data_IF_417511561632
#
_entry.id   IF_417511561632
#
_cell.length_a   1.000
_cell.length_b   1.000
_cell.length_c   1.000
_cell.angle_alpha   90.00
_cell.angle_beta   90.00
_cell.angle_gamma   90.00
#
_symmetry.space_group_name_H-M   'P 1'
#
loop_
_entity.id
_entity.type
_entity.pdbx_description
1 polymer ?
#
# COMPACT_ATOMS: atom_id res chain seq x y z
N UNK A 1 24.27 5.84 13.11
CA UNK A 1 24.05 4.53 13.37
C UNK A 1 22.09 4.95 13.17
N UNK A 2 21.27 4.87 12.24
CA UNK A 2 19.69 5.37 12.49
C UNK A 2 19.60 4.11 12.83
N UNK A 3 19.05 3.52 13.33
CA UNK A 3 18.04 2.83 13.65
C UNK A 3 16.61 2.65 12.89
N UNK A 4 16.71 1.98 11.47
CA UNK A 4 15.57 1.78 10.87
C UNK A 4 14.95 0.93 11.93
N UNK A 5 13.49 1.30 12.74
CA UNK A 5 12.47 0.89 13.17
C UNK A 5 12.00 -0.52 11.69
N UNK A 6 12.51 -1.47 12.16
CA UNK A 6 11.18 -2.02 10.64
C UNK A 6 10.03 -1.44 11.61
N UNK A 7 8.88 -1.37 10.37
CA UNK A 7 7.76 -1.26 10.57
C UNK A 7 7.57 -2.71 11.24
N UNK A 8 6.29 -2.60 12.63
CA UNK A 8 5.79 -3.93 12.66
C UNK A 8 4.95 -4.56 11.40
N UNK A 9 4.57 -5.58 11.69
CA UNK A 9 3.09 -6.12 10.58
C UNK A 9 2.43 -6.20 11.37
N UNK A 10 1.03 -5.64 10.24
CA UNK A 10 -0.35 -5.46 10.82
C UNK A 10 -0.48 -5.84 11.83
N UNK A 11 -1.45 -5.54 12.64
CA UNK A 11 -2.22 -6.51 14.35
C UNK A 11 -3.70 -6.96 13.57
N UNK A 12 -4.04 -8.11 14.29
CA UNK A 12 -5.22 -8.16 14.05
C UNK A 12 -5.68 -7.21 15.42
N UNK A 13 -7.01 -6.45 15.08
CA UNK A 13 -7.67 -5.83 15.95
C UNK A 13 -9.15 -6.91 16.07
N UNK A 14 -8.88 -7.52 17.54
CA UNK A 14 -10.67 -8.63 17.35
C UNK A 14 -10.77 -7.96 18.66
N UNK A 15 -12.69 -7.89 18.57
CA UNK A 15 -14.01 -7.53 19.82
C UNK A 15 -14.61 -9.09 19.51
N UNK A 16 -14.42 -9.76 19.23
CA UNK A 16 -15.12 -11.19 19.22
C UNK A 16 -14.86 -11.72 21.18
N UNK A 17 -15.24 -12.63 21.80
CA UNK A 17 -15.74 -13.00 22.66
C UNK A 17 -13.96 -13.96 22.70
N UNK A 18 -13.91 -14.66 23.79
CA UNK A 18 -12.47 -15.29 24.27
C UNK A 18 -12.79 -16.91 23.71
N UNK A 19 -13.60 -17.48 23.08
CA UNK A 19 -14.39 -18.70 22.90
C UNK A 19 -13.79 -18.94 21.54
N UNK A 20 -14.10 -17.65 20.94
CA UNK A 20 -13.43 -17.62 19.49
C UNK A 20 -11.88 -17.79 19.34
N UNK A 21 -11.21 -18.10 20.03
CA UNK A 21 -9.52 -18.61 20.54
C UNK A 21 -9.42 -19.55 18.61
N UNK A 22 -9.95 -20.44 19.58
CA UNK A 22 -9.86 -21.69 18.52
C UNK A 22 -10.14 -21.60 17.31
N UNK A 23 -11.09 -20.67 16.69
CA UNK A 23 -11.70 -20.33 15.20
C UNK A 23 -10.56 -19.47 14.56
N UNK A 24 -9.70 -18.01 15.53
CA UNK A 24 -8.48 -17.76 15.36
C UNK A 24 -7.29 -18.43 15.10
N UNK A 25 -7.11 -19.65 15.99
CA UNK A 25 -5.62 -20.37 15.61
C UNK A 25 -6.22 -21.10 14.62
N UNK A 26 -7.29 -21.89 13.92
CA UNK A 26 -7.53 -22.57 12.97
C UNK A 26 -6.99 -21.48 11.65
N UNK A 27 -7.90 -19.95 11.49
CA UNK A 27 -7.60 -19.43 10.58
C UNK A 27 -5.91 -19.21 10.47
N UNK A 28 -4.58 -19.27 11.29
CA UNK A 28 -3.66 -18.99 11.50
C UNK A 28 -3.20 -17.79 11.74
N UNK A 29 -3.89 -17.56 12.63
CA UNK A 29 -3.28 -16.10 14.01
C UNK A 29 -2.98 -16.47 14.98
N UNK A 30 -1.73 -16.04 15.30
CA UNK A 30 -0.68 -16.36 16.25
C UNK A 30 -1.04 -15.36 17.12
N UNK A 31 -1.52 -13.81 17.13
CA UNK A 31 -0.91 -12.40 17.90
C UNK A 31 -2.23 -12.05 17.62
N UNK A 32 -3.18 -11.32 18.39
CA UNK A 32 -4.03 -10.30 18.86
C UNK A 32 -4.16 -8.83 19.26
N UNK A 33 -4.67 -7.98 18.92
CA UNK A 33 -5.04 -7.02 19.56
C UNK A 33 -6.16 -6.96 20.37
N UNK A 34 -6.88 -6.76 21.59
CA UNK A 34 -8.23 -6.93 21.77
C UNK A 34 -8.83 -5.44 22.56
N UNK A 35 -9.82 -4.78 22.63
CA UNK A 35 -10.56 -4.03 23.25
C UNK A 35 -9.74 -3.86 24.71
N UNK A 36 -9.45 -2.97 25.39
CA UNK A 36 -8.90 -2.88 26.79
C UNK A 36 -9.96 -3.65 27.70
N UNK A 37 -10.78 -3.21 27.59
CA UNK A 37 -12.06 -3.47 28.24
C UNK A 37 -11.97 -5.47 28.42
N UNK A 38 -11.75 -6.20 27.24
CA UNK A 38 -11.69 -7.53 27.29
C UNK A 38 -10.30 -8.42 27.51
N UNK A 39 -9.27 -7.48 27.93
CA UNK A 39 -7.77 -7.98 27.84
C UNK A 39 -7.57 -8.69 29.14
N UNK A 40 -8.03 -8.77 30.15
CA UNK A 40 -7.99 -9.87 31.37
C UNK A 40 -8.57 -11.01 30.91
N UNK A 41 -10.25 -10.92 30.24
CA UNK A 41 -10.95 -11.94 30.09
C UNK A 41 -9.75 -13.06 28.78
N UNK A 42 -8.73 -12.30 27.83
CA UNK A 42 -8.55 -13.16 26.93
C UNK A 42 -6.83 -13.82 27.52
N UNK A 43 -6.68 -13.00 28.28
CA UNK A 43 -5.09 -13.55 29.21
C UNK A 43 -5.40 -15.34 29.71
N UNK A 44 -6.59 -15.79 29.50
CA UNK A 44 -6.89 -17.48 29.69
C UNK A 44 -6.84 -17.82 28.71
N UNK A 45 -7.42 -17.18 27.46
CA UNK A 45 -7.40 -17.66 25.84
C UNK A 45 -6.11 -18.43 25.53
N UNK A 46 -5.24 -19.76 25.87
CA UNK A 46 -4.23 -20.16 25.75
C UNK A 46 -3.90 -20.17 23.95
N UNK A 47 -2.51 -20.05 23.81
CA UNK A 47 -2.46 -20.05 22.68
C UNK A 47 -2.00 -19.03 21.67
N UNK A 48 -2.34 -17.99 21.87
CA UNK A 48 -2.62 -16.90 21.20
C UNK A 48 -1.59 -15.36 22.05
N UNK A 49 -1.04 -14.84 21.35
CA UNK A 49 -0.29 -13.56 21.91
C UNK A 49 -1.27 -12.40 21.98
N UNK A 50 -1.87 -12.10 23.48
CA UNK A 50 -3.31 -11.32 23.10
C UNK A 50 -2.40 -10.07 23.92
N UNK A 51 -2.95 -8.62 23.00
CA UNK A 51 -2.30 -7.64 23.64
C UNK A 51 -3.40 -6.37 23.76
N UNK A 52 -3.49 -5.53 24.54
CA UNK A 52 -4.72 -4.89 24.60
C UNK A 52 -4.38 -3.47 23.64
N UNK A 53 -5.44 -3.49 23.13
CA UNK A 53 -5.43 -2.61 22.07
C UNK A 53 -5.34 -1.22 22.55
N UNK A 54 -4.98 -0.22 22.08
CA UNK A 54 -4.49 1.32 22.29
C UNK A 54 -5.16 2.54 21.18
N UNK A 55 -6.44 2.53 20.83
CA UNK A 55 -6.84 3.35 20.27
C UNK A 55 -7.11 4.77 20.02
N UNK A 56 -6.81 5.04 21.41
CA UNK A 56 -6.55 6.55 21.49
C UNK A 56 -5.67 7.45 20.48
N UNK A 57 -5.94 8.19 20.27
CA UNK A 57 -5.34 8.98 19.25
C UNK A 57 -4.92 8.09 17.81
N UNK A 58 -5.41 7.05 17.45
CA UNK A 58 -5.22 6.31 16.36
C UNK A 58 -6.24 6.14 15.00
N UNK A 59 -5.88 7.06 13.59
CA UNK A 59 -6.35 7.60 12.90
C UNK A 59 -7.11 6.14 12.23
N UNK A 60 -8.77 6.63 11.84
CA UNK A 60 -9.70 5.79 11.54
C UNK A 60 -9.38 5.65 10.04
N UNK A 61 -9.26 4.59 9.24
CA UNK A 61 -8.90 4.34 8.14
C UNK A 61 -10.34 3.31 7.35
N UNK A 62 -10.77 4.31 5.76
CA UNK A 62 -11.33 3.49 5.36
C UNK A 62 -11.21 1.71 4.76
N UNK A 63 -12.57 1.39 4.71
CA UNK A 63 -11.82 -0.24 4.10
C UNK A 63 -11.23 0.16 2.57
N UNK A 64 -10.35 -0.43 2.30
CA UNK A 64 -9.77 -0.02 1.02
C UNK A 64 -10.22 -1.04 -0.33
N UNK A 65 -10.75 -0.44 -1.21
CA UNK A 65 -11.49 -0.82 -2.38
C UNK A 65 -11.77 -0.19 -3.37
N UNK A 66 -12.86 -0.72 -4.35
CA UNK A 66 -12.97 0.52 -5.49
C UNK A 66 -14.50 0.36 -5.24
N UNK A 67 -14.80 1.72 -5.40
CA UNK A 67 -16.07 2.35 -5.89
C UNK A 67 -16.38 1.94 -7.71
N UNK A 68 -16.97 1.29 -7.91
CA UNK A 68 -17.95 1.78 -9.09
C UNK A 68 -19.30 2.67 -9.10
N UNK A 69 -19.30 3.55 -9.45
CA UNK A 69 -20.34 4.85 -10.08
C UNK A 69 -21.00 4.18 -10.40
N UNK A 70 -22.20 3.56 -9.67
CA UNK A 70 -23.36 2.91 -10.17
C UNK A 70 -24.27 4.29 -10.77
N UNK A 71 -25.24 3.98 -11.45
CA UNK A 71 -26.15 5.19 -12.14
C UNK A 71 -25.98 6.46 -11.83
N UNK A 72 -24.68 7.01 -12.27
CA UNK A 72 -24.45 8.72 -12.55
C UNK A 72 -24.02 8.34 -14.51
N UNK A 73 -24.80 9.19 -14.85
CA UNK A 73 -24.47 9.44 -16.77
C UNK A 73 -22.86 10.21 -16.51
N UNK A 74 -21.93 9.25 -16.29
CA UNK A 74 -20.52 9.81 -16.10
C UNK A 74 -20.10 9.23 -17.89
N UNK A 75 -18.98 10.30 -18.43
CA UNK A 75 -18.55 9.71 -19.46
C UNK A 75 -17.31 9.11 -19.19
N UNK A 76 -16.91 8.66 -17.78
CA UNK A 76 -15.72 8.28 -17.01
C UNK A 76 -16.31 6.78 -16.01
N UNK A 77 -15.91 5.70 -16.87
CA UNK A 77 -16.20 4.52 -16.47
C UNK A 77 -14.68 3.70 -15.53
N UNK A 78 -14.34 4.87 -14.98
CA UNK A 78 -12.32 4.83 -14.30
C UNK A 78 -13.63 4.64 -12.99
N UNK A 79 -12.74 3.28 -12.45
CA UNK A 79 -13.38 2.69 -10.92
C UNK A 79 -12.69 3.58 -10.29
N UNK A 80 -12.94 4.14 -9.09
CA UNK A 80 -12.72 5.06 -7.82
C UNK A 80 -11.93 4.08 -7.03
N UNK A 81 -10.56 4.12 -6.85
CA UNK A 81 -9.95 3.63 -5.99
C UNK A 81 -9.88 4.12 -4.27
N UNK A 82 -10.67 3.37 -3.68
CA UNK A 82 -10.35 4.07 -1.84
C UNK A 82 -9.53 3.49 -1.52
N UNK A 83 -8.26 4.43 -1.57
CA UNK A 83 -6.55 4.16 -0.70
C UNK A 83 -6.64 5.07 0.55
N UNK A 84 -5.77 4.04 1.05
CA UNK A 84 -5.23 5.12 1.99
C UNK A 84 -3.92 5.47 2.54
N UNK A 85 -2.74 5.28 0.78
CA UNK A 85 -1.64 5.38 1.24
C UNK A 85 -1.37 6.62 1.72
N UNK A 86 -2.10 7.68 0.83
CA UNK A 86 -1.72 9.02 1.15
C UNK A 86 -2.05 10.01 2.55
N UNK A 87 -3.07 9.17 3.57
CA UNK A 87 -3.35 9.94 4.78
C UNK A 87 -2.15 9.09 5.20
N UNK A 88 -1.84 7.89 5.25
CA UNK A 88 -0.12 7.31 6.19
C UNK A 88 0.93 8.13 5.64
N UNK A 89 1.16 8.71 4.33
CA UNK A 89 2.58 9.31 3.87
C UNK A 89 1.86 10.66 4.49
N UNK A 90 1.31 11.37 5.21
CA UNK A 90 0.73 12.41 5.95
C UNK A 90 1.34 12.30 7.22
N UNK A 91 1.00 11.13 8.00
CA UNK A 91 1.21 10.78 9.04
C UNK A 91 2.09 9.61 9.16
N UNK A 92 3.25 9.84 8.86
CA UNK A 92 4.08 8.60 8.60
C UNK A 92 4.51 7.70 10.37
N UNK A 93 4.53 8.49 11.33
CA UNK A 93 4.44 8.22 12.98
C UNK A 93 2.87 7.79 13.39
N UNK A 94 2.04 7.91 12.67
CA UNK A 94 0.24 7.50 12.95
C UNK A 94 0.33 6.35 13.19
N UNK A 95 -0.56 5.73 14.53
CA UNK A 95 -1.09 4.49 14.63
C UNK A 95 -2.18 5.00 13.96
N UNK A 96 -2.87 3.45 13.08
CA UNK A 96 -4.11 3.59 12.17
C UNK A 96 -4.62 2.17 12.81
N UNK A 97 -5.91 2.34 12.51
CA UNK A 97 -6.93 1.36 12.26
C UNK A 97 -7.74 1.28 11.69
N UNK A 98 -7.89 0.35 10.79
CA UNK A 98 -8.93 -0.14 9.50
C UNK A 98 -9.96 -1.03 9.87
N UNK A 99 -11.47 -0.84 9.15
CA UNK A 99 -12.02 -1.67 9.42
C UNK A 99 -12.39 -2.37 8.22
N UNK A 100 -12.09 -3.70 7.82
CA UNK A 100 -11.84 -4.03 7.01
C UNK A 100 -12.39 -5.83 6.41
N UNK A 101 -13.77 -5.76 6.87
CA UNK A 101 -14.28 -6.82 6.32
C UNK A 101 -14.35 -7.96 5.58
N UNK A 102 -14.38 -8.66 5.91
CA UNK A 102 -14.45 -10.11 4.66
C UNK A 102 -12.69 -9.94 4.19
N UNK A 103 -12.78 -10.55 2.51
CA UNK A 103 -11.48 -10.58 1.67
C UNK A 103 -10.56 -9.16 2.07
N UNK A 104 -11.50 -7.56 2.32
CA UNK A 104 -10.99 -6.82 2.50
C UNK A 104 -9.63 -6.46 3.78
N UNK A 105 -9.82 -7.45 4.46
CA UNK A 105 -8.42 -7.63 5.77
C UNK A 105 -7.13 -7.89 4.99
N UNK A 106 -7.23 -8.56 4.19
CA UNK A 106 -6.05 -8.92 3.28
C UNK A 106 -5.17 -8.00 2.36
N UNK A 107 -6.24 -6.65 1.98
CA UNK A 107 -5.92 -6.01 1.01
C UNK A 107 -5.31 -4.56 1.96
N UNK A 108 -5.90 -4.97 3.06
CA UNK A 108 -5.83 -3.48 4.79
C UNK A 108 -4.20 -4.07 4.97
N UNK A 109 -4.11 -4.95 5.07
CA UNK A 109 -3.02 -5.52 6.17
C UNK A 109 -1.74 -5.53 4.99
N UNK A 110 -1.90 -5.43 3.77
CA UNK A 110 -1.23 -5.49 2.43
C UNK A 110 -0.78 -4.05 2.10
N UNK A 111 -2.10 -2.81 2.39
CA UNK A 111 -1.69 -1.55 1.96
C UNK A 111 -1.05 -0.87 3.46
N UNK A 112 -1.26 -1.65 4.63
CA UNK A 112 -0.71 -1.24 5.86
C UNK A 112 1.17 -1.54 5.51
N UNK A 113 1.75 -2.44 5.45
CA UNK A 113 3.05 -2.94 5.31
C UNK A 113 3.19 -2.04 4.17
N UNK A 114 3.05 -2.27 2.50
CA UNK A 114 3.44 -1.28 1.78
C UNK A 114 3.78 0.33 1.66
N UNK A 115 2.71 0.70 2.19
CA UNK A 115 3.44 2.04 2.92
C UNK A 115 3.79 2.42 4.39
N UNK A 116 3.72 0.83 5.49
CA UNK A 116 4.88 1.48 6.38
C UNK A 116 4.47 1.61 7.24
N UNK A 117 2.62 1.97 7.60
CA UNK A 117 2.18 1.78 8.57
C UNK A 117 2.05 1.26 10.33
N UNK A 118 2.41 1.70 10.67
CA UNK A 118 1.72 0.62 12.35
C UNK A 118 -0.07 0.76 12.44
N UNK A 119 -0.30 -0.43 12.00
CA UNK A 119 -1.61 -0.81 11.36
C UNK A 119 -2.49 -1.50 12.36
N UNK A 120 -3.16 -1.66 12.87
CA UNK A 120 -4.45 -2.90 13.13
C UNK A 120 -5.60 -2.73 12.07
N UNK A 121 -5.89 -4.05 11.84
CA UNK A 121 -6.99 -4.38 11.14
C UNK A 121 -8.05 -4.97 11.94
N UNK A 122 -8.83 -4.38 12.23
CA UNK A 122 -10.82 -4.44 12.38
C UNK A 122 -11.29 -5.78 11.15
N UNK A 123 -11.66 -6.84 12.13
CA UNK A 123 -12.04 -7.80 10.48
C UNK A 123 -12.96 -8.57 11.32
N UNK A 124 -13.77 -8.81 10.60
CA UNK A 124 -15.21 -10.52 10.68
C UNK A 124 -14.29 -11.47 10.54
N UNK A 125 -14.85 -12.74 10.59
CA UNK A 125 -14.53 -14.06 10.57
C UNK A 125 -14.42 -14.64 9.33
N UNK A 126 -14.98 -14.07 8.48
CA UNK A 126 -14.87 -14.21 7.33
C UNK A 126 -13.32 -13.51 6.34
N UNK A 127 -12.72 -12.42 7.40
CA UNK A 127 -11.36 -11.91 7.07
C UNK A 127 -10.17 -12.36 7.54
N UNK A 128 -10.46 -13.43 8.66
CA UNK A 128 -9.26 -14.20 9.39
C UNK A 128 -8.30 -14.73 8.46
N UNK A 129 -8.72 -15.53 8.06
CA UNK A 129 -8.05 -16.10 6.76
C UNK A 129 -7.20 -15.61 5.71
N UNK A 130 -7.71 -14.81 5.14
CA UNK A 130 -7.38 -13.70 3.94
C UNK A 130 -6.13 -13.05 4.68
N UNK A 131 -6.46 -12.47 6.73
CA UNK A 131 -5.15 -11.20 6.86
C UNK A 131 -4.49 -12.96 7.20
N UNK A 132 -4.40 -13.68 8.11
CA UNK A 132 -3.16 -14.74 7.97
C UNK A 132 -2.68 -15.35 7.09
N UNK A 133 -3.33 -15.35 5.92
CA UNK A 133 -2.35 -15.52 4.57
C UNK A 133 -1.55 -14.10 4.16
N UNK A 134 -2.01 -13.13 4.28
CA UNK A 134 -1.19 -12.09 4.19
C UNK A 134 0.24 -11.90 5.35
N UNK A 135 -0.28 -11.92 6.23
CA UNK A 135 0.60 -11.62 7.25
C UNK A 135 1.64 -12.96 7.21
N UNK A 136 1.21 -14.40 7.09
CA UNK A 136 2.54 -15.17 6.54
C UNK A 136 3.18 -14.57 5.51
N UNK A 137 2.85 -14.17 4.26
CA UNK A 137 3.42 -13.87 3.45
C UNK A 137 4.52 -12.68 3.69
N UNK A 138 3.79 -11.59 4.10
CA UNK A 138 4.41 -9.96 4.96
C UNK A 138 5.95 -11.02 5.49
N UNK A 139 5.52 -11.77 6.82
CA UNK A 139 6.85 -12.07 7.35
C UNK A 139 7.59 -12.81 6.71
N UNK A 140 7.49 -13.96 5.82
CA UNK A 140 7.72 -14.46 4.56
C UNK A 140 9.26 -13.54 3.76
N UNK A 141 8.69 -12.49 3.45
CA UNK A 141 9.07 -11.31 2.68
C UNK A 141 10.46 -10.34 3.72
N UNK A 142 10.11 -10.66 4.51
CA UNK A 142 10.60 -9.84 5.63
C UNK A 142 10.49 -7.91 5.82
N UNK A 143 10.92 -7.33 6.45
CA UNK A 143 10.74 -6.00 6.35
C UNK A 143 11.44 -5.49 4.75
N UNK A 144 10.38 -3.86 4.67
CA UNK A 144 10.63 -2.91 3.30
C UNK A 144 11.83 -2.36 3.30
N UNK A 145 12.32 -2.09 2.97
CA UNK A 145 13.77 -0.82 2.71
C UNK A 145 13.15 0.61 2.78
N UNK A 146 13.56 1.72 3.00
CA UNK A 146 13.59 2.95 2.81
C UNK A 146 12.87 3.14 1.20
N UNK A 147 11.18 3.98 1.35
CA UNK A 147 10.61 4.27 0.17
C UNK A 147 11.46 5.08 -0.89
N UNK A 148 11.43 4.21 -2.55
CA UNK A 148 11.96 5.31 -3.44
C UNK A 148 11.07 6.24 -3.69
N UNK A 149 11.30 7.50 -4.33
CA UNK A 149 9.85 8.34 -4.64
C UNK A 149 11.17 9.27 -5.91
N UNK A 150 9.50 9.67 -6.19
CA UNK A 150 10.44 10.79 -7.79
C UNK A 150 10.08 11.81 -7.24
N UNK A 151 9.37 12.00 -6.65
CA UNK A 151 8.58 13.56 -6.07
C UNK A 151 8.73 13.87 -4.88
N UNK A 152 9.26 14.76 -4.70
CA UNK A 152 9.35 15.73 -3.65
C UNK A 152 8.02 16.46 -3.16
N UNK A 153 6.88 16.23 -2.46
CA UNK A 153 5.76 16.91 -2.52
C UNK A 153 5.99 17.80 -0.99
N UNK A 154 5.90 19.10 -1.17
CA UNK A 154 6.14 20.58 0.13
C UNK A 154 4.41 20.09 0.62
N UNK A 155 3.96 19.39 1.23
CA UNK A 155 2.54 19.70 1.62
C UNK A 155 2.09 20.64 2.68
N UNK A 156 1.35 21.75 2.67
CA UNK A 156 0.50 22.92 3.53
C UNK A 156 -0.48 22.32 4.07
N UNK A 157 -0.87 20.53 4.33
CA UNK A 157 -1.76 20.21 5.40
C UNK A 157 -3.35 20.34 4.39
N UNK A 158 -3.35 21.39 3.69
CA UNK A 158 -4.61 21.66 3.58
C UNK A 158 -4.81 20.40 2.69
N UNK A 159 -7.16 19.96 2.63
CA UNK A 159 -7.41 19.13 2.08
C UNK A 159 -7.45 19.25 0.68
N UNK A 160 -7.37 20.03 0.09
CA UNK A 160 -7.17 20.26 -1.57
C UNK A 160 -5.19 19.43 -1.91
N UNK A 161 -4.30 19.76 -0.93
CA UNK A 161 -3.18 18.78 -1.14
C UNK A 161 -3.68 17.74 -0.81
N UNK A 162 -4.05 17.15 0.24
CA UNK A 162 -4.18 16.07 0.14
C UNK A 162 -5.11 15.31 -0.89
N UNK A 163 -6.32 15.74 -1.43
CA UNK A 163 -6.83 14.84 -2.63
C UNK A 163 -5.52 15.31 -3.87
N UNK A 164 -4.75 15.88 -4.11
CA UNK A 164 -3.93 16.09 -5.46
C UNK A 164 -2.69 14.93 -4.74
N UNK A 165 -2.33 14.89 -3.63
CA UNK A 165 -1.53 13.48 -3.49
C UNK A 165 -2.33 12.35 -3.44
N UNK A 166 -3.35 12.08 -2.80
CA UNK A 166 -4.52 10.67 -3.20
C UNK A 166 -4.02 10.32 -4.94
N UNK A 167 -3.79 11.27 -5.48
CA UNK A 167 -4.25 11.30 -6.93
C UNK A 167 -3.19 10.85 -7.52
N UNK A 168 -2.10 11.68 -7.50
CA UNK A 168 -0.54 10.99 -7.66
C UNK A 168 -0.40 9.56 -7.21
N UNK A 169 -0.66 8.89 -6.00
CA UNK A 169 -0.51 7.80 -5.50
C UNK A 169 -1.41 6.76 -6.59
N UNK A 170 -2.77 7.29 -6.58
CA UNK A 170 -3.70 6.14 -7.41
C UNK A 170 -2.96 6.15 -9.34
N UNK A 171 -2.44 7.44 -9.45
CA UNK A 171 -1.42 7.26 -10.78
C UNK A 171 -0.45 6.82 -10.84
N UNK A 172 0.41 5.79 -9.67
CA UNK A 172 1.53 5.30 -9.60
C UNK A 172 2.74 6.52 -9.46
N UNK A 173 2.41 7.51 -9.34
CA UNK A 173 3.30 8.87 -8.82
C UNK A 173 4.25 7.89 -7.74
N UNK A 174 5.42 8.11 -7.93
CA UNK A 174 6.20 7.56 -6.25
C UNK A 174 6.32 8.88 -5.04
N UNK A 175 5.66 9.37 -4.82
CA UNK A 175 5.22 10.41 -3.91
C UNK A 175 6.05 10.05 -2.61
N UNK A 176 6.76 11.59 -2.22
CA UNK A 176 7.70 11.12 -0.66
C UNK A 176 7.58 13.00 -0.06
N UNK A 177 6.46 13.17 1.11
CA UNK A 177 6.32 14.00 1.64
C UNK A 177 8.01 14.76 2.16
N UNK A 178 7.81 16.12 2.18
CA UNK A 178 9.26 16.75 2.04
C UNK A 178 8.75 18.15 2.80
N UNK A 179 9.74 18.72 3.68
CA UNK A 179 9.41 19.89 4.40
C UNK A 179 10.28 21.04 3.21
N UNK A 180 10.99 21.07 2.62
CA UNK A 180 11.55 21.52 2.13
C UNK A 180 12.18 20.80 0.40
N UNK A 181 12.21 21.60 -0.81
CA UNK A 181 13.11 20.85 -1.76
C UNK A 181 14.15 19.87 -1.22
N UNK A 182 13.85 18.72 -2.10
CA UNK A 182 14.94 17.85 -2.30
C UNK A 182 15.46 17.62 -3.16
N UNK A 183 17.04 18.00 -3.43
CA UNK A 183 17.65 17.55 -4.40
C UNK A 183 18.25 16.45 -4.57
N UNK A 184 17.52 15.15 -3.94
CA UNK A 184 17.50 14.16 -4.77
C UNK A 184 16.24 13.71 -5.73
N UNK A 185 15.30 14.34 -5.22
CA UNK A 185 14.33 13.97 -5.89
C UNK A 185 14.15 14.47 -7.48
N UNK A 186 13.09 13.95 -7.96
CA UNK A 186 13.59 14.26 -10.11
C UNK A 186 12.67 15.31 -10.01
N UNK A 187 11.70 15.53 -9.26
CA UNK A 187 10.86 16.61 -9.06
C UNK A 187 10.21 17.22 -7.96
N UNK A 188 10.21 19.04 -7.06
CA UNK A 188 9.80 18.92 -5.92
C UNK A 188 8.92 19.64 -6.34
N UNK A 189 7.61 19.46 -5.87
CA UNK A 189 6.16 20.18 -6.32
C UNK A 189 6.04 21.04 -4.24
N UNK A 190 6.10 22.48 -4.65
CA UNK A 190 5.83 23.22 -3.68
C UNK A 190 4.41 23.62 -4.21
N UNK A 191 3.44 22.99 -3.08
CA UNK A 191 2.21 23.40 -3.26
C UNK A 191 1.94 24.73 -2.77
N UNK A 192 1.24 25.74 -3.71
CA UNK A 192 0.89 27.09 -3.95
C UNK A 192 2.31 27.90 -4.16
N UNK A 193 2.79 27.41 -4.55
CA UNK A 193 3.99 28.29 -5.39
C UNK A 193 3.56 28.66 -6.84
N UNK A 194 4.71 29.44 -7.50
CA UNK A 194 4.51 29.95 -8.99
C UNK A 194 3.69 28.80 -9.96
N UNK A 195 4.66 27.95 -9.96
CA UNK A 195 4.30 26.42 -10.42
C UNK A 195 3.34 26.00 -10.41
N UNK A 196 3.14 25.71 -8.73
CA UNK A 196 1.85 24.98 -8.54
C UNK A 196 0.92 25.91 -7.91
N UNK A 197 0.31 26.65 -8.13
CA UNK A 197 -0.65 27.78 -7.71
C UNK A 197 -1.64 27.14 -7.00
N UNK A 198 -1.80 27.14 -5.73
CA UNK A 198 -3.66 26.67 -5.33
C UNK A 198 -4.45 26.81 -6.06
N UNK A 199 -4.63 27.74 -6.44
CA UNK A 199 -5.89 28.35 -7.18
C UNK A 199 -6.24 27.04 -8.73
N UNK A 200 -5.24 26.17 -8.61
CA UNK A 200 -5.38 24.98 -9.89
C UNK A 200 -5.56 24.14 -9.16
N UNK A 201 -5.46 23.89 -7.65
CA UNK A 201 -5.82 22.73 -6.38
C UNK A 201 -7.36 23.38 -6.33
N UNK A 202 -8.08 24.01 -6.87
CA UNK A 202 -9.67 24.25 -7.14
C UNK A 202 -10.16 22.98 -7.77
N UNK A 203 -8.91 22.18 -9.25
CA UNK A 203 -9.08 20.85 -9.63
C UNK A 203 -7.77 20.57 -9.34
N UNK A 204 -7.97 19.12 -8.42
CA UNK A 204 -6.96 18.47 -8.15
C UNK A 204 -6.43 17.29 -9.05
N UNK A 205 -7.40 16.96 -10.08
CA UNK A 205 -7.14 16.08 -11.17
C UNK A 205 -6.38 17.05 -12.23
N UNK A 206 -6.86 18.16 -12.94
CA UNK A 206 -6.08 18.59 -13.52
C UNK A 206 -4.67 19.15 -13.01
N UNK A 207 -4.31 19.89 -11.43
CA UNK A 207 -3.28 19.84 -10.83
C UNK A 207 -2.19 18.34 -10.88
N UNK A 208 -2.34 17.31 -10.73
CA UNK A 208 -1.81 16.16 -10.57
C UNK A 208 -1.53 15.49 -11.88
N UNK A 209 -2.60 16.35 -13.23
CA UNK A 209 -1.99 15.31 -14.35
C UNK A 209 -0.91 16.48 -14.79
N UNK A 210 -0.86 18.06 -14.67
CA UNK A 210 0.18 18.66 -14.41
C UNK A 210 1.50 18.39 -14.16
N UNK A 211 1.26 17.74 -12.65
CA UNK A 211 2.73 17.34 -12.43
C UNK A 211 2.78 16.10 -13.10
N UNK A 212 2.70 15.01 -13.33
CA UNK A 212 2.79 14.07 -14.19
C UNK A 212 3.74 14.30 -15.44
N UNK A 213 3.19 15.67 -16.16
CA UNK A 213 3.69 15.84 -17.36
C UNK A 213 5.03 16.70 -17.01
N UNK A 214 5.35 17.35 -15.82
CA UNK A 214 6.84 18.02 -15.42
C UNK A 214 7.62 16.38 -14.77
N UNK A 215 7.04 15.79 -14.14
CA UNK A 215 8.07 14.91 -14.19
C UNK A 215 8.36 13.48 -15.27
N UNK A 216 7.26 13.80 -16.38
CA UNK A 216 7.64 12.73 -18.29
C UNK A 216 7.73 11.56 -17.56
N UNK A 217 6.87 10.72 -18.56
CA UNK A 217 6.74 9.09 -18.39
C UNK A 217 7.80 8.38 -18.46
N UNK A 218 9.43 9.24 -19.12
CA UNK A 218 10.42 7.78 -19.01
C UNK A 218 11.52 8.67 -18.09
N UNK A 219 11.36 9.61 -17.07
CA UNK A 219 11.86 9.84 -16.35
C UNK A 219 11.25 9.11 -14.85
N UNK A 220 10.06 8.68 -14.67
CA UNK A 220 9.13 7.46 -13.79
C UNK A 220 10.38 6.52 -13.53
N UNK A 221 10.28 6.47 -11.95
CA UNK A 221 11.04 5.35 -11.74
C UNK A 221 10.41 3.78 -11.79
N UNK A 222 9.11 3.97 -11.55
CA UNK A 222 8.07 2.86 -11.74
C UNK A 222 6.89 3.09 -12.72
N UNK A 223 6.65 2.47 -13.63
CA UNK A 223 5.44 2.65 -14.66
C UNK A 223 4.54 1.03 -14.62
N UNK A 224 3.01 1.41 -14.38
CA UNK A 224 2.60 -0.07 -14.69
C UNK A 224 1.68 0.30 -15.85
N UNK A 225 1.25 -0.85 -16.77
CA UNK A 225 0.32 -0.37 -17.70
C UNK A 225 -0.85 -1.71 -17.22
N UNK A 226 -1.89 -1.52 -18.23
CA UNK A 226 -2.83 -2.25 -18.31
C UNK A 226 -4.10 -2.45 -17.01
N UNK A 227 -3.82 -2.17 -16.06
CA UNK A 227 -5.01 -1.69 -15.00
C UNK A 227 -5.22 -0.58 -14.48
N UNK A 228 -5.92 0.66 -13.96
CA UNK A 228 -6.52 1.58 -13.18
C UNK A 228 -6.87 0.91 -11.62
N UNK A 229 -6.49 -0.29 -11.43
CA UNK A 229 -7.08 -0.55 -10.13
C UNK A 229 -5.66 -1.24 -9.04
N UNK A 230 -4.87 -1.18 -9.62
CA UNK A 230 -3.44 -1.40 -9.03
C UNK A 230 -2.58 -0.38 -8.98
N UNK A 231 -1.87 -0.42 -7.47
CA UNK A 231 -0.99 0.66 -6.95
C UNK A 231 0.02 0.05 -6.81
N UNK A 232 1.02 0.62 -7.23
CA UNK A 232 2.39 0.26 -7.25
C UNK A 232 3.07 1.09 -6.46
N UNK A 233 4.33 0.47 -5.65
CA UNK A 233 5.46 1.25 -4.82
C UNK A 233 6.47 0.66 -4.57
N UNK A 234 7.89 1.42 -5.14
CA UNK A 234 8.89 0.88 -5.06
C UNK A 234 9.53 1.26 -3.75
N UNK A 235 10.18 0.13 -3.20
CA UNK A 235 11.24 0.42 -1.67
C UNK A 235 12.77 0.02 -2.43
N UNK A 236 13.63 0.14 -1.52
CA UNK A 236 15.04 -0.14 -1.33
C UNK A 236 15.50 -1.32 -0.99
N UNK A 237 16.31 -2.38 -1.50
CA UNK A 237 16.74 -3.59 -1.20
C UNK A 237 18.22 -3.25 -0.99
N UNK A 238 18.96 -4.31 -0.18
CA UNK A 238 20.17 -4.51 -0.32
C UNK A 238 20.86 -4.41 -2.06
N UNK A 239 20.74 -5.01 -2.53
CA UNK A 239 21.41 -5.36 -3.91
C UNK A 239 20.43 -4.65 -4.99
N UNK A 240 19.19 -4.00 -4.90
CA UNK A 240 18.57 -3.55 -5.63
C UNK A 240 17.02 -2.57 -5.00
N UNK A 241 15.95 -3.44 -6.02
CA UNK A 241 14.56 -2.46 -5.40
C UNK A 241 13.79 -3.65 -5.12
N UNK A 242 12.36 -3.34 -4.54
CA UNK A 242 11.60 -4.20 -4.12
C UNK A 242 10.45 -3.39 -4.78
N UNK A 243 9.40 -3.80 -5.71
CA UNK A 243 8.40 -3.79 -6.05
C UNK A 243 7.49 -4.42 -5.58
N UNK A 244 6.07 -3.21 -4.96
CA UNK A 244 5.03 -3.38 -4.54
C UNK A 244 3.68 -3.27 -5.31
N UNK A 245 2.95 -4.25 -5.84
CA UNK A 245 2.08 -4.57 -6.38
C UNK A 245 0.13 -4.64 -5.42
N UNK A 246 -0.69 -3.68 -5.55
CA UNK A 246 -1.62 -3.77 -4.74
C UNK A 246 -3.02 -3.46 -5.13
N UNK A 247 -3.45 -4.87 -5.43
CA UNK A 247 -5.12 -4.74 -6.60
C UNK A 247 -6.31 -4.59 -5.63
N UNK A 248 -6.72 -3.23 -6.02
CA UNK A 248 -7.61 -2.48 -4.49
C UNK A 248 -8.78 -3.24 -5.17
N UNK A 249 -9.26 -3.80 -6.25
CA UNK A 249 -10.37 -4.97 -6.81
C UNK A 249 -10.57 -6.12 -5.66
N UNK A 250 -9.45 -6.55 -5.40
CA UNK A 250 -9.47 -7.44 -4.50
C UNK A 250 -8.97 -8.97 -5.17
N UNK A 251 -9.25 -10.09 -4.55
CA UNK A 251 -8.82 -11.50 -4.81
C UNK A 251 -9.81 -11.85 -6.18
N UNK A 252 -11.48 -11.60 -5.69
CA UNK A 252 -12.33 -11.79 -7.01
C UNK A 252 -11.86 -11.24 -7.98
N UNK A 253 -11.77 -9.95 -8.22
CA UNK A 253 -11.12 -9.43 -9.12
C UNK A 253 -9.59 -9.48 -9.57
N UNK A 254 -8.96 -10.57 -10.31
CA UNK A 254 -7.39 -10.81 -10.41
C UNK A 254 -7.37 -9.76 -11.90
N UNK A 255 -6.14 -9.15 -11.55
CA UNK A 255 -5.80 -8.76 -13.05
C UNK A 255 -4.27 -9.56 -13.68
N UNK A 256 -5.02 -9.65 -14.82
CA UNK A 256 -4.02 -10.77 -15.64
C UNK A 256 -3.04 -9.86 -16.93
N UNK A 257 -2.20 -10.48 -16.78
CA UNK A 257 -1.50 -9.67 -17.67
C UNK A 257 -0.50 -8.15 -17.51
N UNK A 258 -0.32 -7.94 -16.57
CA UNK A 258 0.07 -6.83 -15.80
C UNK A 258 1.56 -6.53 -15.86
N UNK A 259 1.94 -5.22 -16.88
CA UNK A 259 3.31 -5.21 -17.05
C UNK A 259 3.67 -3.91 -16.58
N UNK A 260 4.93 -4.19 -15.61
CA UNK A 260 5.39 -2.85 -14.97
C UNK A 260 7.08 -2.75 -15.52
N UNK A 261 7.34 -1.47 -15.72
CA UNK A 261 8.58 -1.10 -15.84
C UNK A 261 9.58 -0.09 -14.88
N UNK A 262 10.69 -0.69 -14.14
CA UNK A 262 11.12 -0.15 -13.44
C UNK A 262 12.44 0.74 -14.15
N UNK A 263 12.83 1.96 -13.60
CA UNK A 263 13.96 2.67 -14.41
C UNK A 263 15.24 1.52 -13.33
N UNK A 264 16.22 1.09 -14.31
CA UNK A 264 17.73 0.55 -14.13
C UNK A 264 17.47 -0.85 -14.43
N UNK A 265 18.99 -1.37 -14.08
CA UNK A 265 19.28 -2.83 -14.84
C UNK A 265 19.01 -3.58 -13.41
N UNK A 266 18.02 -4.49 -13.52
CA UNK A 266 18.12 -5.83 -12.83
C UNK A 266 17.90 -7.17 -13.23
N UNK A 267 19.04 -7.75 -13.29
CA UNK A 267 18.91 -9.38 -14.27
C UNK A 267 18.70 -10.02 -13.29
N UNK A 268 18.19 -9.93 -12.01
CA UNK A 268 17.82 -11.38 -11.15
C UNK A 268 16.29 -10.77 -10.69
N UNK A 269 15.10 -11.64 -10.66
CA UNK A 269 14.23 -11.36 -9.84
C UNK A 269 13.75 -12.37 -9.13
N UNK A 270 12.97 -12.43 -7.96
CA UNK A 270 12.28 -13.20 -7.00
C UNK A 270 10.79 -12.51 -7.04
N UNK A 271 9.71 -13.37 -7.35
CA UNK A 271 8.37 -12.82 -7.41
C UNK A 271 7.85 -13.94 -5.75
N UNK A 272 6.71 -12.98 -5.13
CA UNK A 272 6.28 -13.42 -3.79
C UNK A 272 4.84 -12.95 -4.45
N UNK A 273 4.05 -13.66 -4.02
CA UNK A 273 2.26 -13.32 -4.23
C UNK A 273 1.52 -14.20 -3.03
N UNK A 274 0.37 -13.08 -2.90
CA UNK A 274 -0.93 -13.84 -2.22
C UNK A 274 -1.70 -14.37 -3.24
N UNK A 275 -1.75 -15.80 -2.76
CA UNK A 275 -2.92 -16.73 -2.77
C UNK A 275 -2.80 -16.90 -4.57
N UNK A 276 -1.33 -16.55 -5.31
CA UNK A 276 -1.10 -17.29 -6.17
C UNK A 276 0.09 -18.00 -6.14
N UNK A 277 0.58 -19.16 -6.71
CA UNK A 277 1.90 -19.54 -6.95
C UNK A 277 2.90 -18.76 -7.01
N UNK A 278 4.50 -18.63 -6.65
CA UNK A 278 5.37 -17.95 -6.70
C UNK A 278 5.54 -18.12 -8.60
N UNK A 279 4.83 -17.25 -9.41
CA UNK A 279 5.42 -17.28 -10.41
C UNK A 279 6.27 -16.75 -11.30
N UNK A 280 6.57 -17.19 -12.33
CA UNK A 280 7.67 -16.88 -13.49
C UNK A 280 7.22 -15.40 -13.31
N UNK A 281 8.10 -14.48 -13.88
CA UNK A 281 7.34 -13.12 -14.66
C UNK A 281 7.76 -13.67 -16.04
N UNK A 282 6.77 -12.93 -17.26
CA UNK A 282 6.78 -13.22 -18.30
C UNK A 282 7.23 -11.51 -18.66
N UNK A 283 7.86 -12.30 -20.37
CA UNK A 283 8.59 -11.11 -21.20
C UNK A 283 9.36 -10.24 -20.30
N UNK A 284 10.36 -11.50 -19.12
CA UNK A 284 11.48 -10.05 -18.58
C UNK A 284 12.34 -9.92 -19.39
N UNK A 285 12.59 -8.51 -19.95
CA UNK A 285 14.11 -7.93 -20.23
C UNK A 285 14.53 -7.31 -19.50
N UNK A 286 15.24 -6.64 -19.57
CA UNK A 286 16.82 -5.91 -18.87
C UNK A 286 17.89 -5.10 -20.23
N UNK A 287 16.81 -3.62 -20.70
CA UNK A 287 17.60 -3.05 -21.49
C UNK A 287 18.70 -1.88 -21.06
N UNK A 288 19.08 -0.44 -21.55
CA UNK A 288 19.86 0.15 -21.47
C UNK A 288 19.67 0.67 -19.71
N UNK A 289 18.17 1.56 -19.46
CA UNK A 289 18.18 2.10 -18.78
C UNK A 289 16.96 1.32 -18.24
N UNK A 290 16.43 0.43 -18.11
CA UNK A 290 15.46 0.04 -17.71
C UNK A 290 15.18 -1.98 -17.66
N UNK A 291 14.09 -1.92 -16.53
CA UNK A 291 14.14 -3.64 -16.82
C UNK A 291 12.32 -3.44 -16.72
N UNK A 292 11.49 -4.58 -17.29
CA UNK A 292 10.49 -4.25 -17.76
C UNK A 292 9.82 -5.80 -17.42
N UNK A 293 8.64 -6.48 -17.08
CA UNK A 293 7.93 -7.38 -16.98
C UNK A 293 6.62 -7.50 -17.08
N UNK A 294 6.05 -9.23 -17.28
CA UNK A 294 4.63 -8.93 -16.82
C UNK A 294 4.21 -10.03 -15.58
N UNK A 295 3.64 -9.39 -14.99
CA UNK A 295 2.99 -10.12 -13.60
C UNK A 295 1.66 -11.10 -14.28
N UNK A 296 1.76 -12.68 -14.67
CA UNK A 296 0.60 -13.32 -15.18
C UNK A 296 -0.62 -13.23 -14.14
N UNK A 297 -0.58 -13.23 -13.08
CA UNK A 297 -1.62 -12.97 -12.76
C UNK A 297 -1.50 -12.15 -11.17
N UNK A 298 -2.26 -11.07 -10.76
CA UNK A 298 -2.05 -10.41 -9.34
C UNK A 298 -3.87 -10.61 -8.59
N UNK A 299 -3.64 -11.49 -7.70
CA UNK A 299 -5.16 -11.58 -6.89
C UNK A 299 -5.33 -10.75 -5.97
N UNK A 300 -4.21 -9.97 -4.62
CA UNK A 300 -4.49 -8.79 -3.65
C UNK A 300 -3.21 -8.40 -3.90
N UNK A 301 -1.89 -9.09 -3.45
CA UNK A 301 -0.53 -8.36 -3.25
C UNK A 301 0.12 -9.29 -3.91
N UNK A 302 1.34 -8.75 -4.97
CA UNK A 302 2.55 -9.25 -5.30
C UNK A 302 3.45 -8.17 -4.88
N UNK A 303 4.84 -8.88 -4.52
CA UNK A 303 6.22 -8.21 -4.13
C UNK A 303 7.10 -9.00 -5.01
N UNK A 304 7.72 -8.14 -5.82
CA UNK A 304 8.73 -8.40 -6.55
C UNK A 304 9.98 -7.77 -6.64
N UNK A 305 11.05 -8.71 -5.45
CA UNK A 305 12.35 -8.30 -5.33
C UNK A 305 13.81 -8.50 -7.00
N UNK A 306 13.85 -7.15 -7.07
CA UNK A 306 14.90 -7.17 -8.36
C UNK A 306 16.30 -6.38 -8.32
N UNK A 307 17.36 -7.73 -8.66
CA UNK A 307 18.54 -7.40 -7.82
C UNK A 307 19.74 -7.20 -8.80
N UNK A 308 20.81 -6.40 -9.10
CA UNK A 308 21.77 -6.17 -9.82
C UNK A 308 22.34 -7.54 -9.82
#
# INVERSE_FOLDING_TARGET
MLLLLAAALPSLLWDGPPDTAATLRQAGIERIQVPAAQYESWKSAGGLAVEAAHPDGAIQLSSPGVQYRANVASATTTPWLVGNGWRILRNPRGRFIYDAPGAKAALAAAEASCFGADAAVHTDAAGLKPFAEIISMLRAIGPNGPPVADIGFIDDGSPAAGEVINLLVRDNLLVKLVAKPDPAMKLNVAFGSKEFPKEEAGNPPMMAHDIRGHLTDERRSLRIFGSAVVVARLTAAPDGVRVHLLNYAGAERKIDGLRVRVLGRYPKSHVTAAGSPADELLDYSVDTDATEFTIRELKTYAVIDLAR
#
